data_IF_780700183110
#
_entry.id   IF_780700183110
#
_cell.length_a   1.000
_cell.length_b   1.000
_cell.length_c   1.000
_cell.angle_alpha   90.00
_cell.angle_beta   90.00
_cell.angle_gamma   90.00
#
_symmetry.space_group_name_H-M   'P 1'
#
loop_
_entity.id
_entity.type
_entity.pdbx_description
1 polymer ?
#
# COMPACT_ATOMS: atom_id res chain seq x y z
N UNK A 1 2.61 -29.32 -14.85
CA UNK A 1 2.99 -28.62 -13.83
C UNK A 1 3.05 -27.20 -13.86
N UNK A 2 2.07 -26.40 -13.59
CA UNK A 2 1.86 -25.30 -14.18
C UNK A 2 2.58 -24.33 -12.86
N UNK A 3 3.68 -23.81 -12.93
CA UNK A 3 4.29 -22.79 -12.27
C UNK A 3 3.68 -21.04 -11.92
N UNK A 4 3.22 -20.74 -11.63
CA UNK A 4 2.97 -19.07 -11.48
C UNK A 4 4.05 -18.32 -11.51
N UNK A 5 3.95 -17.61 -12.55
CA UNK A 5 4.76 -17.15 -12.81
C UNK A 5 4.35 -15.54 -12.79
N UNK A 6 5.17 -14.98 -11.10
CA UNK A 6 4.67 -13.53 -10.41
C UNK A 6 5.19 -12.76 -11.52
N UNK A 7 4.54 -12.18 -12.17
CA UNK A 7 5.30 -10.76 -13.36
C UNK A 7 4.89 -9.55 -12.51
N UNK A 8 6.23 -10.14 -12.13
CA UNK A 8 7.60 -8.78 -11.79
C UNK A 8 7.39 -8.15 -12.54
N UNK A 9 7.25 -7.20 -13.10
CA UNK A 9 7.26 -5.98 -13.84
C UNK A 9 8.60 -5.52 -13.69
N UNK A 10 9.60 -6.22 -13.90
CA UNK A 10 10.99 -5.40 -13.67
C UNK A 10 10.80 -3.91 -14.61
N UNK A 11 10.52 -2.90 -14.26
CA UNK A 11 10.67 -1.95 -15.80
C UNK A 11 12.37 -1.68 -15.52
N UNK A 12 12.51 -1.86 -16.90
CA UNK A 12 14.15 -1.43 -17.16
C UNK A 12 14.49 -0.10 -17.80
N UNK A 13 14.25 0.54 -16.36
CA UNK A 13 14.73 1.82 -15.89
C UNK A 13 16.01 2.75 -17.09
N UNK A 14 15.71 3.68 -17.51
CA UNK A 14 17.12 3.76 -18.53
C UNK A 14 18.31 4.40 -17.72
N UNK A 15 19.55 3.98 -18.09
CA UNK A 15 20.31 4.51 -17.45
C UNK A 15 20.50 5.72 -17.06
N UNK A 16 20.55 6.37 -15.13
CA UNK A 16 20.59 7.56 -15.31
C UNK A 16 19.21 8.12 -15.06
N UNK A 17 18.17 7.29 -14.57
CA UNK A 17 17.02 7.47 -13.77
C UNK A 17 16.89 7.10 -12.75
N UNK A 18 17.24 8.12 -11.79
CA UNK A 18 16.49 8.05 -10.84
C UNK A 18 15.48 8.33 -10.55
N UNK A 19 14.41 7.50 -10.06
CA UNK A 19 12.81 7.37 -9.83
C UNK A 19 12.57 9.08 -9.09
N UNK A 20 12.29 10.02 -8.96
CA UNK A 20 12.24 10.77 -8.20
C UNK A 20 10.94 10.33 -7.25
N UNK A 21 11.43 10.02 -6.35
CA UNK A 21 10.38 9.50 -5.21
C UNK A 21 9.60 11.15 -4.90
N UNK A 22 8.25 10.78 -5.05
CA UNK A 22 7.20 12.05 -5.34
C UNK A 22 6.97 12.35 -3.98
N UNK A 23 7.65 13.25 -2.79
CA UNK A 23 7.75 13.74 -1.63
C UNK A 23 7.06 14.80 -1.42
N UNK A 24 5.61 15.09 -2.32
CA UNK A 24 4.56 15.73 -2.15
C UNK A 24 3.93 15.65 -0.74
N UNK A 25 4.55 16.98 0.32
CA UNK A 25 3.76 16.79 1.72
C UNK A 25 1.82 16.79 1.60
N UNK A 26 1.19 16.18 2.16
CA UNK A 26 -0.12 16.53 2.40
C UNK A 26 -0.43 17.01 2.91
N UNK A 27 -1.62 17.89 3.40
CA UNK A 27 -2.22 18.39 4.70
C UNK A 27 -3.63 17.75 5.24
N UNK A 28 -3.39 17.17 6.29
CA UNK A 28 -4.00 16.16 6.83
C UNK A 28 -5.13 16.57 7.79
N UNK A 29 -6.61 16.91 7.91
CA UNK A 29 -6.94 17.43 8.87
C UNK A 29 -6.98 16.60 10.65
N UNK A 30 -7.05 17.67 11.17
CA UNK A 30 -6.72 17.16 12.84
C UNK A 30 -7.55 16.11 13.28
N UNK A 31 -8.13 15.73 12.73
CA UNK A 31 -8.91 14.70 13.32
C UNK A 31 -8.27 13.17 12.80
N UNK A 32 -7.86 13.40 11.52
CA UNK A 32 -7.31 12.17 11.27
C UNK A 32 -6.05 12.21 11.43
N UNK A 33 -5.43 13.36 11.65
CA UNK A 33 -4.11 13.15 12.37
C UNK A 33 -4.29 12.52 13.80
N UNK A 34 -5.22 13.00 14.68
CA UNK A 34 -5.12 12.47 15.91
C UNK A 34 -5.48 10.89 15.84
N UNK A 35 -6.22 10.48 14.77
CA UNK A 35 -6.56 8.93 14.82
C UNK A 35 -5.50 7.97 14.24
N UNK A 36 -4.72 8.77 13.47
CA UNK A 36 -3.08 8.03 12.96
C UNK A 36 -2.27 7.62 14.32
N UNK A 37 -2.30 8.94 15.05
CA UNK A 37 -1.41 8.79 16.40
C UNK A 37 -2.00 7.92 17.67
N UNK A 38 -3.30 7.62 17.43
CA UNK A 38 -4.00 6.40 18.29
C UNK A 38 -3.48 5.47 17.79
N UNK A 39 -3.12 4.56 16.35
CA UNK A 39 -3.10 3.85 15.66
C UNK A 39 -1.51 3.72 15.83
N UNK A 40 -0.40 4.72 15.85
CA UNK A 40 1.19 4.44 15.88
C UNK A 40 0.97 3.40 17.06
N UNK A 41 1.87 2.63 17.13
CA UNK A 41 2.48 1.83 18.04
C UNK A 41 3.50 2.00 18.88
N UNK A 42 4.32 2.55 17.80
CA UNK A 42 5.96 3.12 18.12
C UNK A 42 6.30 4.26 17.76
N UNK A 43 6.60 5.69 18.89
CA UNK A 43 7.31 7.16 18.65
C UNK A 43 8.42 7.28 17.63
N UNK A 44 8.73 5.98 17.14
CA UNK A 44 9.94 5.72 15.49
C UNK A 44 8.99 5.89 14.86
N UNK A 45 7.81 5.13 14.18
CA UNK A 45 7.07 5.04 13.54
C UNK A 45 7.05 6.50 12.82
N UNK A 46 7.21 6.55 11.41
CA UNK A 46 6.83 8.06 10.68
C UNK A 46 5.46 7.86 10.48
N UNK A 47 4.43 8.32 9.41
CA UNK A 47 3.43 8.77 9.51
C UNK A 47 3.12 8.21 7.57
N UNK A 48 3.88 8.09 7.07
CA UNK A 48 4.53 7.59 5.74
C UNK A 48 4.17 6.13 6.02
N UNK A 49 5.56 5.46 6.89
CA UNK A 49 5.47 3.75 7.06
C UNK A 49 4.25 3.63 7.51
N UNK A 50 3.47 4.22 8.51
CA UNK A 50 2.33 3.82 9.14
C UNK A 50 0.61 3.56 8.00
N UNK A 51 0.59 4.91 6.77
CA UNK A 51 0.03 4.49 6.08
C UNK A 51 0.06 3.79 4.99
N UNK A 52 1.54 3.47 4.83
CA UNK A 52 1.78 2.48 3.63
C UNK A 52 1.38 1.21 4.36
N UNK A 53 1.55 0.59 5.35
CA UNK A 53 0.87 -0.57 6.03
C UNK A 53 -0.48 -0.34 6.13
N UNK A 54 -1.40 0.52 6.64
CA UNK A 54 -2.63 0.63 6.24
C UNK A 54 -3.01 0.44 5.21
N UNK A 55 -2.44 0.86 4.05
CA UNK A 55 -2.88 0.59 2.70
C UNK A 55 -2.75 -0.61 2.16
N UNK A 56 -1.62 -1.38 2.79
CA UNK A 56 -1.21 -2.71 2.38
C UNK A 56 -2.59 -3.65 2.95
N UNK A 57 -3.07 -3.44 4.32
CA UNK A 57 -3.93 -4.30 5.07
C UNK A 57 -5.25 -3.97 4.81
N UNK A 58 -5.76 -2.61 4.07
CA UNK A 58 -6.97 -2.74 3.20
C UNK A 58 -7.04 -2.89 1.84
N UNK A 59 -6.06 -3.05 0.60
CA UNK A 59 -5.89 -3.72 -0.46
C UNK A 59 -5.65 -4.95 0.24
N UNK A 60 -5.01 -5.52 0.65
CA UNK A 60 -5.32 -7.39 1.15
C UNK A 60 -6.87 -7.35 1.52
N UNK A 61 -7.10 -6.78 2.65
CA UNK A 61 -8.77 -7.00 2.97
C UNK A 61 -9.89 -6.89 1.66
N UNK A 62 -9.71 -5.68 0.83
CA UNK A 62 -10.64 -5.73 0.04
C UNK A 62 -10.86 -6.32 -1.29
N UNK A 63 -9.03 -7.08 -1.31
CA UNK A 63 -8.91 -8.06 -2.87
C UNK A 63 -9.48 -9.53 -2.04
N UNK A 64 -9.78 -9.84 -0.61
CA UNK A 64 -10.45 -10.82 -0.08
C UNK A 64 -12.03 -10.96 -0.19
N UNK A 65 -12.72 -9.34 -0.12
CA UNK A 65 -13.56 -9.23 0.09
C UNK A 65 -14.40 -8.95 -1.70
N UNK A 66 -13.53 -8.82 -2.32
CA UNK A 66 -14.16 -8.74 -3.90
C UNK A 66 -13.81 -10.48 -4.54
N UNK A 67 -12.80 -11.43 -3.77
CA UNK A 67 -12.36 -12.60 -4.14
C UNK A 67 -13.77 -13.57 -3.59
N UNK A 68 -14.48 -12.78 -2.33
CA UNK A 68 -15.84 -13.89 -1.56
C UNK A 68 -16.80 -13.33 -2.66
N UNK A 69 -17.47 -12.38 -3.35
CA UNK A 69 -17.74 -11.43 -4.65
C UNK A 69 -18.20 -12.16 -5.65
N UNK A 70 -16.82 -13.27 -5.93
CA UNK A 70 -16.92 -13.84 -7.21
C UNK A 70 -17.77 -15.31 -7.51
N UNK A 71 -18.78 -14.97 -7.89
CA UNK A 71 -19.92 -16.27 -7.82
C UNK A 71 -19.18 -17.14 -8.52
N UNK A 72 -18.93 -18.40 -7.91
CA UNK A 72 -18.13 -19.84 -8.25
C UNK A 72 -18.75 -19.57 -9.42
N UNK A 73 -18.18 -20.28 -10.37
CA UNK A 73 -18.60 -20.31 -11.92
C UNK A 73 -19.62 -21.57 -11.76
N UNK A 74 -19.96 -22.00 -11.52
CA UNK A 74 -21.28 -23.92 -12.03
C UNK A 74 -20.65 -24.24 -13.29
#
# INVERSE_FOLDING_TARGET
MATARTNKFEYDYPVGYEPEVQTETVELDRRTVERLDALREDEEQSYDELIDELLSIFVTSELFAARVDSPLIE
#
